data_IF_933604769379
#
_entry.id   IF_933604769379
#
_cell.length_a   1.000
_cell.length_b   1.000
_cell.length_c   1.000
_cell.angle_alpha   90.00
_cell.angle_beta   90.00
_cell.angle_gamma   90.00
#
_symmetry.space_group_name_H-M   'P 1'
#
loop_
_entity.id
_entity.type
_entity.pdbx_description
1 polymer ?
#
# COMPACT_ATOMS: atom_id res chain seq x y z
N UNK A 1 -8.70 1.86 -16.69
CA UNK A 1 -7.37 1.55 -16.13
C UNK A 1 -7.32 0.44 -15.24
N UNK A 2 -7.19 -0.84 -16.53
CA UNK A 2 -7.48 -2.59 -15.18
C UNK A 2 -6.01 -2.34 -15.00
N UNK A 3 -5.02 -2.70 -13.70
CA UNK A 3 -4.24 -3.20 -12.94
C UNK A 3 -4.87 -4.31 -12.98
N UNK A 4 -3.77 -5.70 -13.47
CA UNK A 4 -4.30 -6.69 -12.92
C UNK A 4 -4.35 -7.34 -11.19
N UNK A 5 -3.83 -5.98 -10.28
CA UNK A 5 -3.68 -6.17 -9.10
C UNK A 5 -4.27 -4.78 -8.40
N UNK A 6 -4.48 -5.07 -7.34
CA UNK A 6 -4.58 -3.82 -6.46
C UNK A 6 -5.44 -4.28 -4.83
N UNK A 7 -4.55 -3.86 -3.85
CA UNK A 7 -5.19 -3.86 -2.64
C UNK A 7 -6.66 -3.39 -2.41
N UNK A 8 -6.84 -4.11 -1.64
CA UNK A 8 -7.67 -3.41 -0.55
C UNK A 8 -7.80 -2.79 0.63
N UNK A 9 -8.68 -2.53 1.31
CA UNK A 9 -8.32 -1.26 2.32
C UNK A 9 -8.12 -2.21 3.58
N UNK A 10 -6.93 -1.77 3.90
CA UNK A 10 -6.01 -2.42 5.13
C UNK A 10 -5.15 -3.98 4.67
N UNK A 11 -5.48 -4.36 3.34
CA UNK A 11 -5.13 -5.61 3.00
C UNK A 11 -3.86 -6.02 3.27
N UNK A 12 -2.85 -4.89 3.31
CA UNK A 12 -1.85 -4.81 3.02
C UNK A 12 -1.10 -4.96 4.36
N UNK A 13 -1.55 -4.27 5.41
CA UNK A 13 -1.11 -3.97 6.81
C UNK A 13 -1.60 -5.60 7.18
N UNK A 14 -2.71 -6.15 6.67
CA UNK A 14 -3.22 -7.81 7.09
C UNK A 14 -2.11 -8.85 6.93
N UNK A 15 -1.47 -8.67 6.03
CA UNK A 15 -0.08 -9.26 5.29
C UNK A 15 0.97 -9.21 5.93
N UNK A 16 1.59 -8.20 6.75
CA UNK A 16 2.51 -7.67 7.92
C UNK A 16 1.63 -7.75 9.44
N UNK A 17 0.74 -8.73 10.12
CA UNK A 17 -0.04 -8.28 10.90
C UNK A 17 1.13 -8.47 12.28
N UNK A 18 2.40 -9.17 11.82
CA UNK A 18 3.01 -9.75 12.74
C UNK A 18 4.38 -9.06 12.97
N UNK A 19 4.78 -8.25 11.52
CA UNK A 19 5.58 -7.15 11.91
C UNK A 19 5.68 -5.96 12.82
N UNK A 20 6.27 -5.40 13.33
CA UNK A 20 6.35 -3.67 13.73
C UNK A 20 6.12 -3.43 12.43
N UNK A 21 4.77 -2.61 12.32
CA UNK A 21 4.77 -1.52 11.51
C UNK A 21 5.21 0.37 11.72
N UNK A 22 6.23 0.41 11.13
CA UNK A 22 7.05 1.35 11.49
C UNK A 22 6.32 2.70 11.04
N UNK A 23 5.63 2.57 9.83
CA UNK A 23 5.01 4.09 8.94
C UNK A 23 4.17 2.60 8.16
N UNK A 24 2.33 3.35 8.36
CA UNK A 24 1.69 2.73 7.47
C UNK A 24 0.72 3.86 7.23
N UNK A 25 0.26 3.99 5.60
CA UNK A 25 -0.86 5.15 5.48
C UNK A 25 -1.35 4.57 4.34
N UNK A 26 -2.22 4.85 3.92
CA UNK A 26 -3.65 4.73 2.54
C UNK A 26 -3.75 6.08 2.13
N UNK A 27 -3.10 7.03 1.82
CA UNK A 27 -3.45 8.16 1.67
C UNK A 27 -3.61 8.39 -0.09
N UNK A 28 -4.43 9.25 -0.20
CA UNK A 28 -4.47 9.73 -1.83
C UNK A 28 -3.49 10.26 -2.39
N UNK A 29 -3.01 9.62 -3.97
CA UNK A 29 -1.59 10.36 -4.51
C UNK A 29 -2.42 10.26 -5.64
N UNK A 30 -1.35 10.75 -7.01
CA UNK A 30 -1.53 10.64 -8.41
C UNK A 30 -0.69 10.12 -9.02
N UNK A 31 -1.14 9.40 -9.99
CA UNK A 31 -0.43 8.64 -11.20
C UNK A 31 0.41 10.10 -12.15
N UNK A 32 1.62 9.05 -12.48
CA UNK A 32 2.13 10.29 -13.54
C UNK A 32 1.62 10.24 -14.71
N UNK A 33 0.75 9.23 -14.94
CA UNK A 33 -0.54 9.33 -16.04
C UNK A 33 -1.56 9.88 -16.24
N UNK A 34 -1.79 10.66 -17.06
CA UNK A 34 -2.92 11.77 -16.92
C UNK A 34 -3.94 10.58 -17.81
N UNK A 35 -5.20 11.67 -17.72
CA UNK A 35 -6.15 11.60 -17.92
C UNK A 35 -6.54 11.59 -19.43
N UNK A 36 -7.62 11.66 -20.26
CA UNK A 36 -7.91 12.85 -21.58
C UNK A 36 -7.74 13.94 -21.53
N UNK A 37 -8.23 15.10 -20.50
CA UNK A 37 -8.36 16.30 -20.09
C UNK A 37 -6.76 16.74 -19.77
N UNK A 38 -5.95 15.66 -19.16
CA UNK A 38 -4.86 15.57 -18.86
C UNK A 38 -4.08 16.30 -17.64
N UNK A 39 -5.59 15.87 -17.05
CA UNK A 39 -5.27 15.61 -15.35
C UNK A 39 -4.19 14.46 -14.42
N UNK A 40 -3.86 14.42 -13.95
CA UNK A 40 -3.25 13.33 -13.06
C UNK A 40 -4.03 12.52 -12.46
N UNK A 41 -4.42 10.90 -13.03
CA UNK A 41 -5.37 9.99 -12.27
C UNK A 41 -4.76 9.88 -10.62
N UNK A 42 -6.29 10.17 -10.22
CA UNK A 42 -6.51 9.96 -8.80
C UNK A 42 -6.54 8.94 -7.95
N UNK A 43 -5.74 8.06 -6.55
CA UNK A 43 -5.57 6.41 -6.73
C UNK A 43 -5.28 6.77 -5.10
N UNK A 44 -5.76 5.51 -4.28
CA UNK A 44 -5.20 5.41 -3.08
C UNK A 44 -4.05 4.68 -3.15
N UNK A 45 -2.83 4.58 -2.23
CA UNK A 45 -2.06 3.85 -2.53
C UNK A 45 -1.65 3.30 -0.78
N UNK A 46 -1.20 2.50 -0.54
CA UNK A 46 -0.71 2.01 0.79
C UNK A 46 0.70 2.21 0.42
N UNK A 47 1.27 2.77 1.66
CA UNK A 47 2.49 2.81 1.54
C UNK A 47 3.13 2.75 2.98
N UNK A 48 4.52 1.42 3.29
CA UNK A 48 5.07 0.78 4.27
C UNK A 48 6.05 0.87 4.33
N UNK A 49 5.98 1.09 5.49
CA UNK A 49 7.72 0.47 6.44
C UNK A 49 7.72 -0.20 7.48
N UNK A 50 8.08 -1.25 7.33
CA UNK A 50 7.92 -2.13 8.42
C UNK A 50 8.93 -2.95 8.72
N UNK A 51 8.90 -3.44 10.29
CA UNK A 51 10.13 -4.39 10.90
C UNK A 51 9.70 -5.54 11.25
N UNK A 52 10.63 -7.07 10.68
CA UNK A 52 10.20 -8.08 10.80
C UNK A 52 10.68 -8.21 12.54
N UNK A 53 10.01 -9.05 12.95
CA UNK A 53 9.80 -8.90 14.38
C UNK A 53 10.97 -11.16 14.58
N UNK A 54 12.03 -10.56 15.24
CA UNK A 54 13.00 -12.00 14.95
C UNK A 54 12.48 -12.83 15.97
N UNK A 55 11.50 -12.63 16.46
CA UNK A 55 10.93 -13.61 17.79
C UNK A 55 9.86 -14.42 17.36
N UNK A 56 9.26 -14.11 16.30
CA UNK A 56 7.91 -14.64 15.69
C UNK A 56 8.41 -15.17 14.30
N UNK A 57 9.80 -15.68 13.84
CA UNK A 57 10.05 -15.95 12.81
C UNK A 57 11.03 -17.73 12.64
N UNK A 58 10.52 -18.06 13.66
CA UNK A 58 10.67 -19.65 14.07
C UNK A 58 9.69 -20.61 14.86
N UNK A 59 8.86 -19.74 15.17
CA UNK A 59 7.66 -21.08 15.63
C UNK A 59 6.77 -22.35 14.17
#
# INVERSE_FOLDING_TARGET
MPFSFTFKEGELAEYYKDWELVKYNENPGHLHRRDENGHRIQLRFATMLAKKNKEKAGS
#
